data_IF_946417330403
#
_entry.id   IF_946417330403
#
_cell.length_a   1.000
_cell.length_b   1.000
_cell.length_c   1.000
_cell.angle_alpha   90.00
_cell.angle_beta   90.00
_cell.angle_gamma   90.00
#
_symmetry.space_group_name_H-M   'P 1'
#
loop_
_entity.id
_entity.type
_entity.pdbx_description
1 polymer ?
#
# COMPACT_ATOMS: atom_id res chain seq x y z
N UNK A 1 2.57 -24.86 49.59
CA UNK A 1 1.37 -25.65 49.15
C UNK A 1 0.30 -25.48 49.68
N UNK A 2 -0.58 -24.85 48.82
CA UNK A 2 -1.81 -25.41 48.09
C UNK A 2 -1.91 -25.34 46.24
N UNK A 3 -2.27 -26.32 45.62
CA UNK A 3 -2.77 -26.14 44.23
C UNK A 3 -3.93 -25.86 43.90
N UNK A 4 -3.91 -25.48 42.34
CA UNK A 4 -5.24 -25.32 41.59
C UNK A 4 -4.24 -25.11 40.16
N UNK A 5 -3.99 -25.67 39.39
CA UNK A 5 -4.94 -26.63 37.91
C UNK A 5 -6.18 -26.27 37.39
N UNK A 6 -6.75 -25.68 36.62
CA UNK A 6 -6.28 -25.97 34.91
C UNK A 6 -6.92 -25.69 34.39
N UNK A 7 -6.63 -24.90 32.71
CA UNK A 7 -7.40 -25.33 31.50
C UNK A 7 -8.89 -25.07 31.41
N UNK A 8 -8.87 -24.15 29.80
CA UNK A 8 -9.95 -24.25 29.42
C UNK A 8 -11.51 -23.58 28.64
N UNK A 9 -11.42 -22.91 27.94
CA UNK A 9 -12.81 -22.96 26.35
C UNK A 9 -14.16 -22.52 27.21
N UNK A 10 -14.57 -21.61 26.99
CA UNK A 10 -16.14 -21.99 26.24
C UNK A 10 -16.30 -20.82 24.95
N UNK A 11 -16.48 -21.27 23.63
CA UNK A 11 -16.81 -20.55 22.85
C UNK A 11 -18.04 -19.93 22.85
N UNK A 12 -18.96 -18.61 22.46
CA UNK A 12 -20.35 -18.15 21.96
C UNK A 12 -19.94 -17.53 20.83
N UNK A 13 -20.71 -18.17 20.17
CA UNK A 13 -20.79 -18.43 17.98
C UNK A 13 -21.43 -17.30 18.07
N UNK A 14 -21.40 -16.20 17.16
CA UNK A 14 -22.70 -15.53 16.41
C UNK A 14 -21.84 -15.04 15.05
N UNK A 15 -22.57 -16.46 14.24
CA UNK A 15 -22.47 -16.10 12.60
C UNK A 15 -23.59 -14.90 12.43
N UNK A 16 -23.08 -13.81 11.73
CA UNK A 16 -24.13 -13.11 10.55
C UNK A 16 -23.41 -12.72 9.28
N UNK A 17 -24.42 -13.21 8.06
CA UNK A 17 -24.13 -13.67 7.16
C UNK A 17 -23.26 -12.78 5.94
N UNK A 18 -22.56 -12.74 5.15
CA UNK A 18 -22.17 -11.56 4.25
C UNK A 18 -21.84 -12.45 3.03
N UNK A 19 -22.23 -12.21 1.77
CA UNK A 19 -21.92 -12.86 0.46
C UNK A 19 -20.74 -13.24 -0.19
N UNK A 20 -20.56 -14.41 -0.42
CA UNK A 20 -19.36 -14.57 -1.44
C UNK A 20 -19.49 -13.55 -2.87
N UNK A 21 -18.54 -12.99 -2.88
CA UNK A 21 -18.66 -12.91 -4.49
C UNK A 21 -16.98 -11.56 -4.41
N UNK A 22 -15.66 -12.19 -4.41
CA UNK A 22 -14.52 -11.61 -5.55
C UNK A 22 -13.98 -12.31 -6.43
N UNK A 23 -14.67 -12.36 -7.61
CA UNK A 23 -14.10 -12.53 -9.05
C UNK A 23 -12.61 -11.74 -9.01
N UNK A 24 -12.05 -12.83 -9.52
CA UNK A 24 -10.16 -12.05 -9.71
C UNK A 24 -10.12 -11.22 -10.96
N UNK A 25 -10.47 -9.98 -11.23
CA UNK A 25 -10.44 -9.02 -12.04
C UNK A 25 -9.44 -8.88 -12.62
N UNK A 26 -9.14 -9.23 -14.09
CA UNK A 26 -8.55 -9.45 -14.98
C UNK A 26 -7.69 -8.65 -15.22
N UNK A 27 -6.02 -8.49 -15.06
CA UNK A 27 -5.01 -7.49 -16.17
C UNK A 27 -5.83 -7.50 -17.18
N UNK A 28 -5.70 -5.85 -17.64
CA UNK A 28 -5.69 -5.48 -18.80
C UNK A 28 -4.01 -4.23 -19.58
N UNK A 29 -3.92 -4.32 -20.23
CA UNK A 29 -2.54 -4.24 -20.35
C UNK A 29 -2.21 -2.55 -21.09
N UNK A 30 -2.25 -1.59 -20.91
CA UNK A 30 -1.42 -0.86 -21.85
C UNK A 30 -1.99 0.31 -22.52
N UNK A 31 -1.85 1.70 -21.97
CA UNK A 31 -1.81 3.11 -23.09
C UNK A 31 -0.56 3.65 -22.35
N UNK A 32 -0.07 3.83 -23.61
CA UNK A 32 1.42 4.61 -24.07
C UNK A 32 1.23 6.23 -22.74
N UNK A 33 2.19 6.51 -21.86
CA UNK A 33 2.46 7.58 -21.10
C UNK A 33 1.93 7.85 -19.66
N UNK A 34 0.24 6.59 -19.72
CA UNK A 34 0.14 6.70 -17.96
C UNK A 34 0.67 5.78 -17.26
N UNK A 35 1.36 6.30 -16.14
CA UNK A 35 2.05 5.41 -15.06
C UNK A 35 0.90 4.94 -14.57
N UNK A 36 -0.39 6.01 -14.25
CA UNK A 36 -1.58 5.30 -13.50
C UNK A 36 -2.48 3.88 -14.15
N UNK A 37 -2.56 2.98 -13.02
CA UNK A 37 -3.85 2.00 -13.17
C UNK A 37 -4.89 2.56 -12.62
N UNK A 38 -5.97 1.84 -13.12
CA UNK A 38 -7.12 1.78 -13.07
C UNK A 38 -7.76 1.16 -11.44
N UNK A 39 -6.66 1.14 -10.80
CA UNK A 39 -7.50 0.73 -9.32
C UNK A 39 -8.59 1.33 -8.58
N UNK A 40 -9.02 1.30 -7.65
CA UNK A 40 -9.43 1.88 -6.48
C UNK A 40 -9.04 3.24 -5.94
N UNK A 41 -7.48 2.65 -5.77
CA UNK A 41 -7.14 3.80 -5.45
C UNK A 41 -6.23 4.18 -6.59
N UNK A 42 -5.75 5.78 -6.80
CA UNK A 42 -4.60 6.10 -7.96
C UNK A 42 -3.70 5.41 -8.15
N UNK A 43 -2.51 4.74 -8.41
CA UNK A 43 -1.75 3.88 -8.46
C UNK A 43 -0.59 4.35 -9.37
N UNK A 44 0.48 4.59 -9.40
CA UNK A 44 1.92 4.37 -10.35
C UNK A 44 2.83 3.91 -10.11
N UNK A 45 3.51 3.32 -11.10
CA UNK A 45 4.16 2.00 -10.83
C UNK A 45 5.96 2.71 -10.95
N UNK A 46 6.82 2.82 -10.16
CA UNK A 46 7.85 3.15 -10.17
C UNK A 46 9.07 1.85 -10.78
N UNK A 47 8.79 0.29 -10.67
CA UNK A 47 9.11 -0.45 -11.79
C UNK A 47 9.45 -1.05 -10.01
N UNK A 48 10.71 -2.64 -10.81
CA UNK A 48 11.01 -3.43 -9.12
C UNK A 48 9.79 -3.24 -7.76
N UNK A 49 8.32 -3.38 -8.32
CA UNK A 49 7.49 -3.94 -7.55
C UNK A 49 7.21 -2.56 -6.43
N UNK A 50 7.61 -1.47 -6.59
CA UNK A 50 7.41 -0.28 -5.91
C UNK A 50 6.53 0.59 -7.02
N UNK A 51 5.49 0.83 -5.90
CA UNK A 51 4.29 2.12 -6.57
C UNK A 51 4.60 3.47 -5.61
N UNK A 52 3.66 4.12 -6.59
CA UNK A 52 3.34 5.59 -5.45
C UNK A 52 1.76 5.46 -5.53
N UNK A 53 1.15 5.41 -4.80
CA UNK A 53 -0.25 5.61 -4.45
C UNK A 53 -0.87 7.02 -3.54
N UNK A 54 -2.08 7.56 -4.08
CA UNK A 54 -2.50 8.49 -2.81
C UNK A 54 -3.86 7.39 -2.53
N UNK A 55 -3.56 7.49 -0.96
CA UNK A 55 -4.67 6.92 -0.16
C UNK A 55 -5.22 7.78 0.91
N UNK A 56 -6.79 7.50 1.36
CA UNK A 56 -7.13 8.15 2.53
C UNK A 56 -7.46 7.44 3.53
N UNK A 57 -7.12 7.79 4.58
CA UNK A 57 -6.96 7.28 6.32
C UNK A 57 -7.47 8.30 7.37
N UNK A 58 -8.61 7.73 7.65
CA UNK A 58 -9.31 8.70 8.90
C UNK A 58 -9.74 10.01 8.37
N UNK A 59 -9.99 10.04 7.26
CA UNK A 59 -10.47 11.70 6.36
C UNK A 59 -8.75 12.38 6.28
N UNK A 60 -7.70 11.71 6.37
CA UNK A 60 -6.65 12.39 5.70
C UNK A 60 -6.15 11.55 4.41
N UNK A 61 -5.68 12.17 3.47
CA UNK A 61 -5.02 12.11 2.30
C UNK A 61 -3.64 11.78 2.84
N UNK A 62 -3.05 10.93 2.16
CA UNK A 62 -1.47 10.67 1.83
C UNK A 62 -0.80 10.03 0.92
N UNK A 63 -0.13 10.17 -0.01
CA UNK A 63 1.16 9.91 -1.02
C UNK A 63 1.81 8.79 0.18
N UNK A 64 1.24 7.51 -0.50
CA UNK A 64 2.79 6.57 -0.12
C UNK A 64 3.51 5.97 -1.60
N UNK A 65 4.53 5.87 -0.68
CA UNK A 65 5.69 5.62 -1.93
C UNK A 65 6.25 4.44 -1.33
N UNK A 66 5.99 3.14 -1.79
CA UNK A 66 5.95 1.86 -1.01
C UNK A 66 6.82 0.82 -1.80
N UNK A 67 7.52 -0.19 -1.52
CA UNK A 67 7.71 -1.60 -2.14
C UNK A 67 6.63 -2.62 -1.96
N UNK A 68 6.56 -3.51 -2.95
CA UNK A 68 5.56 -4.89 -2.27
C UNK A 68 6.27 -5.81 -2.95
N UNK A 69 5.66 -6.36 -1.74
CA UNK A 69 6.25 -7.96 -2.27
C UNK A 69 4.66 -9.14 -2.64
N UNK A 70 5.70 -10.50 -3.41
CA UNK A 70 4.56 -10.73 -4.05
C UNK A 70 4.30 -12.06 -2.76
N UNK A 71 2.96 -12.58 -2.69
CA UNK A 71 2.79 -13.33 -1.55
C UNK A 71 1.37 -13.98 -2.14
N UNK A 72 1.83 -15.21 -2.64
CA UNK A 72 0.67 -16.56 -2.83
C UNK A 72 0.12 -15.67 -4.40
N UNK A 73 0.76 -15.16 -4.90
CA UNK A 73 0.46 -14.42 -6.54
C UNK A 73 0.08 -12.80 -6.29
N UNK A 74 -0.79 -12.21 -5.01
CA UNK A 74 -1.01 -11.25 -4.84
C UNK A 74 -0.01 -10.07 -4.25
N UNK A 75 0.35 -8.93 -4.96
CA UNK A 75 0.92 -7.91 -4.74
C UNK A 75 0.39 -7.19 -3.31
N UNK A 76 1.29 -7.54 -2.01
CA UNK A 76 1.25 -6.72 -0.82
C UNK A 76 2.35 -5.76 -0.28
N UNK A 77 1.60 -4.56 0.37
CA UNK A 77 2.47 -3.83 0.89
C UNK A 77 3.53 -3.96 1.96
N UNK A 78 5.18 -4.11 1.49
CA UNK A 78 5.85 -4.43 2.37
C UNK A 78 6.55 -3.53 3.32
N UNK A 79 7.06 -3.76 3.89
CA UNK A 79 8.04 -2.72 5.29
C UNK A 79 8.47 -1.83 4.27
N UNK A 80 9.29 -2.18 3.24
CA UNK A 80 9.65 -1.07 2.88
C UNK A 80 9.16 0.30 2.24
N UNK A 81 9.46 1.75 2.61
CA UNK A 81 8.29 2.77 1.98
C UNK A 81 8.04 3.53 3.50
N UNK A 82 7.42 4.62 2.61
CA UNK A 82 7.47 5.81 3.45
C UNK A 82 5.57 6.26 3.14
N UNK A 83 4.76 6.70 3.84
CA UNK A 83 3.08 7.57 4.19
C UNK A 83 3.82 9.00 4.61
N UNK A 84 3.41 9.98 3.33
CA UNK A 84 3.77 11.22 3.25
C UNK A 84 2.62 12.02 3.67
N UNK A 85 2.20 12.64 4.55
CA UNK A 85 1.56 14.08 4.76
C UNK A 85 1.40 14.44 3.63
N UNK A 86 0.05 15.34 3.37
CA UNK A 86 0.36 16.65 2.48
C UNK A 86 1.02 17.41 2.48
N UNK A 87 1.53 17.89 3.57
CA UNK A 87 2.41 18.81 4.16
C UNK A 87 4.01 18.04 3.63
N UNK A 88 4.32 17.03 4.11
CA UNK A 88 5.88 16.36 3.50
C UNK A 88 5.53 15.80 2.14
N UNK A 89 4.65 15.88 1.40
CA UNK A 89 4.37 16.03 0.05
C UNK A 89 4.69 17.42 -0.89
N UNK A 90 4.47 18.45 -0.56
CA UNK A 90 4.75 19.72 -0.81
C UNK A 90 6.04 20.03 -0.12
N UNK A 91 7.11 19.38 0.52
CA UNK A 91 8.05 20.26 0.97
C UNK A 91 8.90 19.02 0.06
N UNK A 92 8.98 17.36 -0.46
CA UNK A 92 9.51 16.70 -1.52
C UNK A 92 9.02 17.46 -2.14
N UNK A 93 8.01 17.89 -3.26
CA UNK A 93 7.82 18.43 -4.32
C UNK A 93 8.63 20.02 -4.52
N UNK A 94 9.16 20.81 -3.66
CA UNK A 94 9.78 21.96 -3.43
C UNK A 94 11.22 21.76 -4.00
N UNK A 95 11.58 20.48 -3.75
CA UNK A 95 12.97 19.33 -3.19
C UNK A 95 13.50 19.44 -4.58
N UNK A 96 12.32 18.54 -5.12
CA UNK A 96 12.70 17.98 -6.89
C UNK A 96 13.81 18.52 -7.55
N UNK A 97 13.67 19.79 -7.56
CA UNK A 97 14.41 20.30 -8.93
C UNK A 97 16.02 20.01 -8.26
N UNK A 98 16.40 20.71 -6.79
CA UNK A 98 17.54 20.94 -6.46
C UNK A 98 18.25 19.44 -6.05
N UNK A 99 17.15 18.41 -6.04
CA UNK A 99 17.58 16.76 -6.05
C UNK A 99 18.14 16.37 -7.66
N UNK A 100 16.93 16.52 -8.19
CA UNK A 100 16.96 16.23 -9.82
C UNK A 100 18.62 17.18 -10.35
N UNK A 101 19.21 18.31 -10.06
CA UNK A 101 20.49 19.01 -10.34
C UNK A 101 21.60 18.22 -9.22
N UNK A 102 21.59 17.83 -8.36
CA UNK A 102 22.54 17.22 -7.92
C UNK A 102 22.57 15.34 -8.08
N UNK A 103 21.85 15.05 -8.27
CA UNK A 103 21.08 13.77 -9.51
C UNK A 103 22.33 13.64 -10.38
N UNK A 104 22.30 14.70 -11.18
CA UNK A 104 22.59 14.74 -12.64
C UNK A 104 24.30 14.77 -12.16
N UNK A 105 24.67 15.64 -11.51
CA UNK A 105 26.15 16.30 -11.86
C UNK A 105 26.52 14.63 -11.26
N UNK A 106 25.98 13.35 -10.25
CA UNK A 106 26.50 12.15 -9.47
C UNK A 106 26.69 11.29 -10.73
N UNK A 107 25.24 11.57 -11.71
CA UNK A 107 25.36 10.58 -12.84
C UNK A 107 26.65 11.13 -14.40
#
# INVERSE_FOLDING_TARGET
>A
MPKKSKKEDTSDSSSDSGPEDREPVKKKVKSDGSLRTDAKEPTWDLGNKKFVKISEFKGKVYVNIREFYNADGDLKPGKKGIMLTGEQWQRFKASVDEVDEEFKKAC
#
